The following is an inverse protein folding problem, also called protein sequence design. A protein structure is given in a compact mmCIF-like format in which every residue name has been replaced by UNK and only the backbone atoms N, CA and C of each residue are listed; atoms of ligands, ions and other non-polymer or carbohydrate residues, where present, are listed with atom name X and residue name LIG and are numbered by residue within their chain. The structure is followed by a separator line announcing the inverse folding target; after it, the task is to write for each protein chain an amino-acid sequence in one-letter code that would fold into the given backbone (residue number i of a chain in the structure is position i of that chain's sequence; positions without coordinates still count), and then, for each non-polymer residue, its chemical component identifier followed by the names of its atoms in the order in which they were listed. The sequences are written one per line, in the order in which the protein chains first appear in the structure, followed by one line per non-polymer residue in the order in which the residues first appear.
data_IF_556792068501
#
_entry.id   IF_556792068501
#
_cell.length_a   1.000
_cell.length_b   1.000
_cell.length_c   1.000
_cell.angle_alpha   90.00
_cell.angle_beta   90.00
_cell.angle_gamma   90.00
#
_symmetry.space_group_name_H-M   'P 1'
#
loop_
_entity.id
_entity.type
_entity.pdbx_description
1 polymer ?
#
# COMPACT_ATOMS: atom_id res chain seq x y z
N UNK A 1 -3.53 -1.16 -49.56
CA UNK A 1 -3.94 0.18 -48.91
C UNK A 1 -3.85 -0.96 -47.61
N UNK A 2 -2.81 -0.49 -46.55
CA UNK A 2 -2.65 -0.84 -45.19
C UNK A 2 -3.76 -0.42 -44.51
N UNK A 3 -4.80 -1.24 -43.97
CA UNK A 3 -6.00 -0.91 -43.16
C UNK A 3 -4.99 -1.11 -41.69
N UNK A 4 -4.76 -0.24 -41.04
CA UNK A 4 -3.83 0.06 -40.11
C UNK A 4 -5.33 -0.02 -38.66
N UNK A 5 -6.01 -1.26 -38.53
CA UNK A 5 -6.83 -1.36 -37.30
C UNK A 5 -5.79 -0.93 -36.46
N UNK A 6 -6.82 0.36 -36.10
CA UNK A 6 -6.17 0.75 -34.41
C UNK A 6 -6.88 0.00 -33.19
N UNK A 7 -6.05 -0.50 -32.47
CA UNK A 7 -6.69 -1.38 -31.63
C UNK A 7 -6.24 -0.87 -30.10
N UNK A 8 -6.78 0.14 -30.28
CA UNK A 8 -7.96 0.85 -28.76
C UNK A 8 -8.99 0.20 -28.40
N UNK A 9 -8.92 -0.49 -27.62
CA UNK A 9 -10.10 -1.49 -27.11
C UNK A 9 -11.28 -0.40 -26.59
N UNK A 10 -11.00 1.05 -25.96
CA UNK A 10 -12.05 2.11 -25.31
C UNK A 10 -12.07 3.03 -26.15
N UNK A 11 -13.31 3.17 -26.47
CA UNK A 11 -13.40 4.37 -27.25
C UNK A 11 -13.29 5.67 -27.13
N UNK A 12 -12.49 6.45 -27.66
CA UNK A 12 -12.28 8.08 -26.88
C UNK A 12 -10.78 7.79 -26.82
N UNK A 13 -9.83 6.43 -26.87
CA UNK A 13 -8.82 6.80 -26.98
C UNK A 13 -7.52 6.95 -28.09
N UNK A 14 -6.85 7.19 -28.29
CA UNK A 14 -6.02 6.92 -29.59
C UNK A 14 -4.63 6.15 -29.32
N UNK A 15 -4.19 5.86 -30.14
CA UNK A 15 -2.80 4.73 -30.46
C UNK A 15 -1.90 5.43 -28.91
N UNK A 16 -1.32 6.58 -29.40
CA UNK A 16 -0.37 7.36 -28.79
C UNK A 16 -0.83 7.67 -27.03
N UNK A 17 -2.28 8.09 -27.08
CA UNK A 17 -2.83 7.86 -25.82
C UNK A 17 -2.64 6.27 -24.89
N UNK A 18 -2.99 5.49 -25.50
CA UNK A 18 -2.53 4.25 -25.17
C UNK A 18 -1.50 3.89 -24.71
N UNK A 19 -0.96 4.01 -25.23
CA UNK A 19 0.72 3.86 -25.18
C UNK A 19 1.11 4.82 -23.65
N UNK A 20 1.14 5.94 -23.93
CA UNK A 20 1.50 6.87 -22.81
C UNK A 20 0.69 6.12 -21.70
N UNK A 21 -0.59 6.15 -21.25
CA UNK A 21 -1.18 5.83 -20.03
C UNK A 21 -0.86 4.33 -19.97
N UNK A 22 -0.56 3.26 -20.67
CA UNK A 22 0.11 2.17 -20.31
C UNK A 22 1.63 2.23 -19.98
N UNK A 23 1.93 3.02 -19.96
CA UNK A 23 3.06 3.41 -19.59
C UNK A 23 3.22 4.09 -18.38
N UNK A 24 2.38 4.64 -17.95
CA UNK A 24 2.50 5.48 -16.79
C UNK A 24 1.60 4.13 -16.30
N UNK A 25 0.95 3.70 -16.22
CA UNK A 25 0.55 2.45 -15.31
C UNK A 25 1.43 1.20 -15.15
N UNK A 26 1.79 1.00 -15.96
CA UNK A 26 2.74 -0.05 -16.07
C UNK A 26 3.98 0.62 -14.70
N UNK A 27 4.56 1.39 -14.68
CA UNK A 27 5.63 2.07 -13.48
C UNK A 27 4.63 1.89 -12.40
N UNK A 28 3.70 1.95 -12.17
CA UNK A 28 2.80 2.08 -11.15
C UNK A 28 2.16 0.39 -10.42
N UNK A 29 1.90 -0.41 -12.05
CA UNK A 29 2.33 -2.32 -11.80
C UNK A 29 3.36 -2.59 -10.77
N UNK A 30 4.90 -2.27 -11.63
CA UNK A 30 6.38 -2.35 -11.14
C UNK A 30 6.07 -2.71 -10.04
N UNK A 31 5.58 -1.23 -9.19
CA UNK A 31 5.74 -0.48 -7.61
C UNK A 31 4.88 -1.49 -6.86
N UNK A 32 3.74 -1.99 -7.58
CA UNK A 32 2.65 -2.67 -6.27
C UNK A 32 3.27 -3.56 -6.33
N UNK A 33 3.93 -4.96 -7.50
CA UNK A 33 4.24 -5.92 -7.18
C UNK A 33 5.29 -6.09 -6.38
N UNK A 34 6.27 -5.09 -6.72
CA UNK A 34 7.13 -5.07 -5.42
C UNK A 34 6.73 -4.89 -4.37
N UNK A 35 6.12 -4.08 -4.11
CA UNK A 35 5.52 -3.66 -2.69
C UNK A 35 4.64 -4.95 -1.50
N UNK A 36 3.76 -5.61 -2.33
CA UNK A 36 3.15 -7.28 -2.30
C UNK A 36 4.59 -8.05 -1.76
N UNK A 37 5.49 -8.25 -2.44
CA UNK A 37 6.88 -8.96 -1.97
C UNK A 37 7.60 -8.31 -1.14
N UNK A 38 8.07 -7.14 -0.99
CA UNK A 38 8.27 -6.99 0.28
C UNK A 38 7.32 -6.81 1.83
N UNK A 39 6.09 -6.56 1.41
CA UNK A 39 5.43 -6.70 2.45
C UNK A 39 5.09 -8.20 3.39
N UNK A 40 5.22 -9.26 2.11
CA UNK A 40 5.03 -10.65 2.48
C UNK A 40 6.72 -10.59 3.08
N UNK A 41 7.83 -10.29 2.94
CA UNK A 41 9.62 -10.30 3.54
C UNK A 41 9.49 -9.94 4.71
N UNK A 42 8.69 -8.89 4.60
CA UNK A 42 8.63 -8.18 6.37
C UNK A 42 7.79 -8.74 7.56
N UNK A 43 6.56 -9.55 6.47
CA UNK A 43 5.88 -10.62 7.88
C UNK A 43 6.42 -11.77 8.00
N UNK A 44 7.66 -12.16 7.02
CA UNK A 44 8.26 -13.42 7.39
C UNK A 44 9.07 -13.16 8.54
N UNK A 45 9.75 -11.73 8.34
CA UNK A 45 11.19 -11.30 9.31
C UNK A 45 11.05 -10.95 10.34
N UNK A 46 9.72 -10.10 10.46
CA UNK A 46 9.58 -9.39 11.70
C UNK A 46 9.83 -10.17 12.95
N UNK A 47 10.23 -9.56 14.05
CA UNK A 47 10.77 -10.27 15.54
C UNK A 47 10.46 -9.22 16.10
N UNK A 48 10.63 -9.77 17.92
CA UNK A 48 10.15 -9.07 18.61
C UNK A 48 8.79 -8.85 19.74
N UNK A 49 9.00 -7.72 20.85
CA UNK A 49 7.87 -7.59 21.67
C UNK A 49 6.15 -7.46 20.61
N UNK A 50 6.30 -6.94 19.89
CA UNK A 50 4.96 -6.27 19.19
C UNK A 50 4.86 -7.65 17.68
N UNK A 51 6.03 -8.44 17.59
CA UNK A 51 5.72 -9.84 16.72
C UNK A 51 4.17 -9.75 16.02
N UNK A 52 3.27 -10.87 16.80
CA UNK A 52 2.30 -11.02 16.24
C UNK A 52 1.71 -9.79 15.92
N UNK A 53 1.23 -8.90 16.78
CA UNK A 53 0.36 -7.50 15.65
C UNK A 53 0.91 -7.02 14.69
N UNK A 54 1.99 -7.04 14.27
CA UNK A 54 2.41 -6.40 13.24
C UNK A 54 2.44 -7.67 12.29
N UNK A 55 2.66 -8.98 12.28
CA UNK A 55 2.55 -9.86 11.59
C UNK A 55 1.26 -9.89 10.94
N UNK A 56 0.39 -9.99 11.77
CA UNK A 56 -1.19 -9.54 11.82
C UNK A 56 -1.52 -8.46 11.06
N UNK A 57 -1.23 -7.43 10.96
CA UNK A 57 -1.49 -6.13 10.34
C UNK A 57 -1.09 -5.99 9.01
N UNK A 58 0.17 -6.55 8.76
CA UNK A 58 1.09 -6.46 7.16
C UNK A 58 -0.53 -7.79 6.31
N UNK A 59 -1.03 -8.82 6.72
CA UNK A 59 -1.56 -9.48 5.78
C UNK A 59 -3.06 -8.83 4.87
N UNK A 60 -3.87 -8.29 5.76
CA UNK A 60 -4.39 -7.64 4.93
C UNK A 60 -4.41 -6.64 3.80
N UNK A 61 -2.86 -5.84 4.30
CA UNK A 61 -2.10 -4.99 3.08
C UNK A 61 -1.83 -5.63 2.20
N UNK A 62 -1.20 -7.17 2.15
CA UNK A 62 -0.71 -7.88 0.91
C UNK A 62 -2.07 -8.21 0.24
N UNK A 63 -3.06 -8.83 0.83
CA UNK A 63 -4.22 -8.65 -0.15
C UNK A 63 -4.68 -7.38 -0.80
N UNK A 64 -4.82 -6.32 -0.18
CA UNK A 64 -5.27 -5.35 -0.65
C UNK A 64 -4.32 -4.75 -1.71
N UNK A 65 -2.85 -5.02 -2.14
CA UNK A 65 -2.35 -4.53 -2.71
C UNK A 65 -1.99 -5.70 -4.16
N UNK A 66 -2.02 -6.88 -3.63
CA UNK A 66 -2.46 -8.04 -4.58
C UNK A 66 -4.21 -7.36 -5.50
N UNK A 67 -4.43 -7.12 -4.96
CA UNK A 67 -6.05 -6.19 -5.94
C UNK A 67 -5.51 -5.31 -6.48
N UNK A 68 -4.89 -4.42 -5.98
CA UNK A 68 -4.73 -3.04 -7.13
C UNK A 68 -3.61 -3.65 -8.12
N UNK A 69 -2.57 -4.36 -8.23
CA UNK A 69 -1.97 -5.16 -9.42
C UNK A 69 -2.51 -5.24 -10.13
N UNK A 70 -3.87 -6.13 -10.07
CA UNK A 70 -5.22 -7.19 -11.11
C UNK A 70 -5.70 -5.70 -11.70
N UNK A 71 -6.08 -4.73 -10.84
CA UNK A 71 -6.89 -3.47 -11.31
C UNK A 71 -6.03 -3.34 -12.24
N UNK A 72 -4.68 -2.77 -11.95
CA UNK A 72 -3.71 -2.14 -12.97
C UNK A 72 -3.61 -2.87 -14.04
N UNK A 73 -3.24 -4.23 -13.94
CA UNK A 73 -3.12 -5.33 -14.79
C UNK A 73 -3.81 -5.03 -16.05
N UNK A 74 -5.31 -5.36 -15.26
CA UNK A 74 -6.30 -5.48 -16.20
C UNK A 74 -7.04 -3.92 -16.86
N UNK A 75 -6.44 -2.86 -16.40
CA UNK A 75 -6.28 -1.21 -16.71
C UNK A 75 -5.98 -1.48 -18.23
N UNK A 76 -4.27 -1.61 -17.85
CA UNK A 76 -3.79 -1.58 -19.34
C UNK A 76 -4.20 -2.74 -19.96
N UNK A 77 -4.97 -4.00 -20.35
CA UNK A 77 -5.33 -5.00 -20.76
C UNK A 77 -6.34 -3.84 -21.50
N UNK A 78 -7.03 -3.46 -20.34
CA UNK A 78 -8.72 -2.95 -21.23
C UNK A 78 -8.48 -1.58 -22.09
N UNK A 79 -7.38 -0.83 -22.01
CA UNK A 79 -7.00 0.12 -22.81
C UNK A 79 -5.90 -0.40 -23.97
N UNK A 80 -6.21 -1.30 -24.30
CA UNK A 80 -5.41 -2.21 -25.29
C UNK A 80 -3.71 -2.47 -25.51
N UNK A 81 -3.43 -2.31 -23.51
CA UNK A 81 -1.36 -2.42 -23.70
C UNK A 81 -1.72 -4.05 -23.11
N UNK A 82 -0.22 -3.91 -23.04
CA UNK A 82 0.19 -5.42 -22.47
C UNK A 82 1.12 -5.31 -21.27
N UNK A 83 0.52 -5.51 -20.28
CA UNK A 83 0.87 -5.64 -18.86
C UNK A 83 1.94 -6.57 -18.43
N UNK A 84 2.94 -5.88 -17.95
CA UNK A 84 4.09 -6.75 -17.80
C UNK A 84 4.32 -7.05 -16.03
N UNK A 85 4.67 -8.32 -15.82
CA UNK A 85 4.16 -8.48 -14.60
C UNK A 85 5.25 -9.47 -14.03
N UNK A 86 6.87 -10.15 -15.26
CA UNK A 86 7.46 -10.89 -14.53
C UNK A 86 8.32 -10.55 -13.76
N UNK A 87 9.16 -11.38 -12.79
CA UNK A 87 10.44 -11.09 -11.59
C UNK A 87 11.36 -10.20 -12.60
N UNK A 88 11.63 -10.60 -13.84
CA UNK A 88 12.84 -9.53 -14.41
C UNK A 88 11.83 -8.32 -14.93
N UNK A 89 10.50 -8.08 -14.98
CA UNK A 89 10.34 -6.59 -15.69
C UNK A 89 10.38 -5.63 -14.61
N UNK A 90 9.59 -6.26 -13.08
CA UNK A 90 9.67 -5.82 -11.77
C UNK A 90 11.32 -5.68 -12.05
N UNK A 91 12.19 -5.93 -11.73
CA UNK A 91 13.32 -5.71 -11.50
C UNK A 91 14.44 -4.86 -12.43
N UNK A 92 13.24 -4.63 -13.16
CA UNK A 92 14.33 -3.73 -14.60
C UNK A 92 13.83 -2.04 -14.43
N UNK A 93 12.06 -2.01 -13.47
CA UNK A 93 11.52 -0.98 -13.57
C UNK A 93 12.13 -0.35 -12.04
N UNK A 94 11.77 -1.08 -11.06
CA UNK A 94 12.68 -0.51 -9.66
C UNK A 94 14.09 -1.06 -9.31
N UNK A 95 14.34 0.23 -9.32
CA UNK A 95 16.13 0.43 -8.96
C UNK A 95 16.55 0.49 -6.97
N UNK A 96 15.57 0.35 -6.38
CA UNK A 96 15.96 0.01 -5.05
C UNK A 96 15.90 -1.14 -4.35
N UNK A 97 16.72 -1.68 -3.15
CA UNK A 97 16.36 -2.76 -2.94
C UNK A 97 15.59 -2.79 -1.16
N UNK A 98 14.92 -4.21 -0.64
CA UNK A 98 14.61 -3.58 0.51
C UNK A 98 15.77 -4.73 1.35
N UNK A 99 16.39 -3.78 2.29
CA UNK A 99 17.80 -3.93 2.72
C UNK A 99 18.08 -4.98 4.17
N UNK A 100 16.72 -5.14 4.69
CA UNK A 100 16.62 -5.98 6.01
C UNK A 100 16.35 -7.28 5.56
N UNK A 101 17.31 -8.41 6.41
CA UNK A 101 16.75 -9.11 6.70
C UNK A 101 15.40 -9.95 7.87
N UNK A 102 16.17 -10.81 8.76
CA UNK A 102 15.50 -10.88 10.09
C UNK A 102 15.77 -8.92 10.56
N UNK A 103 14.76 -8.56 11.63
CA UNK A 103 14.66 -7.40 12.27
C UNK A 103 13.79 -7.45 13.22
N UNK A 104 14.35 -5.80 14.47
CA UNK A 104 12.72 -6.15 15.35
C UNK A 104 12.10 -5.23 14.63
N UNK A 105 10.33 -4.91 15.19
CA UNK A 105 9.25 -4.46 14.82
C UNK A 105 9.14 -2.68 14.15
N UNK A 106 10.08 -2.01 15.16
CA UNK A 106 10.55 -0.79 14.68
C UNK A 106 11.80 -0.80 13.72
N UNK A 107 12.36 -1.15 13.41
CA UNK A 107 13.61 -1.17 12.39
C UNK A 107 12.49 -1.50 10.85
N UNK A 108 12.18 -2.62 11.26
CA UNK A 108 11.05 -3.22 9.48
C UNK A 108 9.70 -2.15 9.28
N UNK A 109 9.43 -1.23 10.21
CA UNK A 109 8.20 -0.34 10.42
C UNK A 109 8.85 0.60 9.92
N UNK A 110 10.23 1.28 10.53
CA UNK A 110 11.00 2.58 9.86
C UNK A 110 11.15 1.96 8.53
N UNK A 111 11.70 1.05 7.84
CA UNK A 111 11.57 1.01 6.65
C UNK A 111 10.77 0.77 5.50
N UNK A 112 9.70 0.44 6.05
CA UNK A 112 8.69 0.19 5.53
C UNK A 112 8.16 1.60 5.31
N UNK A 113 7.91 2.18 6.18
CA UNK A 113 7.26 3.70 6.33
C UNK A 113 7.84 4.68 5.22
N UNK A 114 9.08 4.20 5.03
CA UNK A 114 10.19 4.87 3.87
C UNK A 114 9.55 4.46 2.57
N UNK A 115 9.56 3.15 1.96
CA UNK A 115 8.89 2.36 1.03
C UNK A 115 7.77 2.72 0.70
N UNK A 116 6.29 2.53 1.74
CA UNK A 116 5.42 3.57 1.74
C UNK A 116 5.38 4.76 1.24
N UNK A 117 5.82 5.26 1.90
CA UNK A 117 6.15 6.92 1.27
C UNK A 117 6.40 7.21 0.00
N UNK A 118 7.34 6.34 -0.83
CA UNK A 118 7.96 6.47 -2.13
C UNK A 118 6.95 5.86 -2.91
N UNK A 119 6.30 4.88 -2.51
CA UNK A 119 5.02 4.70 -3.38
C UNK A 119 4.04 5.33 -3.57
N UNK A 120 3.58 6.01 -2.60
CA UNK A 120 2.45 6.90 -2.49
C UNK A 120 2.94 8.23 -3.02
N UNK A 121 4.11 8.34 -3.50
CA UNK A 121 5.00 9.78 -4.07
C UNK A 121 4.15 9.53 -5.17
N UNK A 122 4.79 8.26 -5.48
CA UNK A 122 4.93 8.23 -7.38
C UNK A 122 3.93 7.42 -7.37
N UNK A 123 2.05 7.25 -6.91
CA UNK A 123 0.99 6.78 -7.30
C UNK A 123 0.52 8.30 -7.42
N UNK A 124 0.71 9.50 -6.55
CA UNK A 124 0.58 10.79 -6.60
C UNK A 124 0.88 11.43 -8.04
N UNK A 125 2.08 11.32 -8.35
CA UNK A 125 2.81 11.71 -9.51
C UNK A 125 1.99 11.64 -10.88
N UNK A 126 1.89 10.59 -10.70
CA UNK A 126 1.42 10.01 -11.78
C UNK A 126 -0.18 10.68 -11.86
N UNK A 127 -0.76 10.83 -11.01
CA UNK A 127 -2.33 11.36 -10.97
C UNK A 127 -2.23 12.28 -12.41
N UNK A 128 -1.50 13.54 -12.51
CA UNK A 128 -1.40 14.96 -13.75
C UNK A 128 -1.60 14.00 -14.84
N UNK A 129 -0.35 13.22 -15.13
CA UNK A 129 -0.57 12.51 -16.84
C UNK A 129 -1.26 11.61 -17.22
N UNK A 130 -2.22 10.85 -15.96
CA UNK A 130 -2.64 9.75 -16.02
C UNK A 130 -4.26 10.50 -16.50
N UNK A 131 -4.93 11.75 -15.48
CA UNK A 131 -5.47 12.42 -15.99
C UNK A 131 -6.00 12.53 -16.83
N UNK A 132 -4.83 13.69 -17.45
CA UNK A 132 -4.69 14.25 -18.76
C UNK A 132 -5.54 13.18 -20.09
N UNK A 133 -4.72 12.40 -19.94
CA UNK A 133 -5.03 11.10 -21.13
C UNK A 133 -6.58 10.50 -20.29
N UNK A 134 -7.05 10.10 -19.57
CA UNK A 134 -7.82 9.20 -18.94
C UNK A 134 -8.50 9.31 -17.62
N UNK A 135 -9.56 10.14 -17.21
CA UNK A 135 -9.86 10.72 -15.91
C UNK A 135 -10.38 9.32 -15.27
N UNK A 136 -10.35 8.22 -15.62
CA UNK A 136 -11.49 6.76 -15.27
C UNK A 136 -9.81 6.28 -14.70
N UNK A 137 -8.91 5.98 -15.45
CA UNK A 137 -7.77 5.35 -14.67
C UNK A 137 -7.41 6.19 -13.59
N UNK A 138 -7.37 7.61 -13.46
CA UNK A 138 -7.33 8.32 -12.66
C UNK A 138 -7.96 7.90 -11.54
N UNK A 139 -9.24 8.03 -11.26
CA UNK A 139 -10.16 7.32 -10.24
C UNK A 139 -9.86 6.48 -9.93
N UNK A 140 -8.82 5.15 -10.47
CA UNK A 140 -8.50 4.10 -9.97
C UNK A 140 -7.46 4.25 -9.22
N UNK A 141 -6.38 5.27 -9.48
CA UNK A 141 -5.43 5.41 -8.81
C UNK A 141 -5.67 5.95 -7.40
N UNK A 142 -6.87 7.25 -7.55
CA UNK A 142 -6.82 7.74 -6.79
C UNK A 142 -7.72 7.00 -5.18
N UNK A 143 -8.45 5.66 -5.35
CA UNK A 143 -8.57 4.82 -4.95
C UNK A 143 -7.68 4.16 -3.82
N UNK A 144 -6.43 3.90 -4.85
CA UNK A 144 -5.47 2.92 -4.45
C UNK A 144 -4.42 3.99 -3.66
N UNK A 145 -4.33 5.00 -4.06
CA UNK A 145 -3.60 6.40 -3.32
C UNK A 145 -4.37 6.38 -1.79
N UNK A 146 -5.39 6.54 -2.03
CA UNK A 146 -6.53 6.62 -0.45
C UNK A 146 -6.01 5.17 0.14
N UNK A 147 -5.93 3.99 0.39
CA UNK A 147 -5.89 2.84 0.80
C UNK A 147 -4.14 2.81 1.35
N UNK A 148 -3.06 3.37 0.57
CA UNK A 148 -1.81 3.00 0.57
C UNK A 148 -1.83 4.20 1.94
N UNK A 149 -2.37 5.51 1.61
CA UNK A 149 -2.00 6.45 2.51
C UNK A 149 -2.45 6.11 4.17
N UNK A 150 -3.93 5.49 4.14
CA UNK A 150 -4.03 5.06 5.31
C UNK A 150 -3.62 3.85 5.94
N UNK A 151 -2.59 2.92 5.31
CA UNK A 151 -1.75 2.11 5.82
C UNK A 151 -0.61 2.75 6.22
N UNK A 152 -0.49 3.78 4.90
CA UNK A 152 1.19 4.43 5.61
C UNK A 152 1.14 4.84 7.34
N UNK A 153 -0.55 5.83 7.17
CA UNK A 153 -0.61 5.95 8.81
C UNK A 153 -0.45 4.86 9.48
N UNK A 154 -1.02 4.14 9.54
CA UNK A 154 -1.07 2.71 10.55
C UNK A 154 0.62 2.56 10.57
N UNK A 155 1.32 2.30 9.90
CA UNK A 155 2.91 2.16 10.18
C UNK A 155 3.75 3.26 10.50
N UNK A 156 3.17 4.15 10.20
CA UNK A 156 4.20 5.64 11.21
C UNK A 156 3.86 5.46 12.71
N UNK A 157 2.16 5.41 12.93
CA UNK A 157 1.66 5.43 14.19
C UNK A 157 2.51 4.73 14.98
N UNK A 158 2.93 3.21 14.63
CA UNK A 158 3.93 2.93 15.59
C UNK A 158 4.81 3.02 16.21
N UNK A 159 5.36 4.35 15.28
CA UNK A 159 6.71 4.80 15.39
C UNK A 159 6.50 6.03 16.15
N UNK A 160 5.22 6.44 16.14
CA UNK A 160 4.65 7.98 17.37
C UNK A 160 5.18 7.72 18.24
N UNK A 161 6.34 8.75 18.74
CA UNK A 161 6.67 8.42 20.65
C UNK A 161 5.40 9.42 21.27
N UNK A 162 4.73 9.30 22.72
CA UNK A 162 4.34 9.92 23.25
C UNK A 162 4.81 11.74 22.57
N UNK A 163 3.98 12.12 22.16
CA UNK A 163 4.36 13.94 22.20
C UNK A 163 4.28 14.52 23.58
N UNK A 164 5.24 14.94 24.17
CA UNK A 164 5.49 15.33 25.26
C UNK A 164 4.84 16.37 25.31
N UNK A 165 3.42 16.63 25.52
CA UNK A 165 3.12 18.41 25.84
C UNK A 165 2.91 18.37 27.40
N UNK A 166 4.17 18.48 27.92
CA UNK A 166 4.47 18.96 28.79
C UNK A 166 4.85 19.95 28.93
N UNK A 167 4.89 21.60 29.59
CA UNK A 167 5.70 22.51 29.02
C UNK A 167 6.79 22.52 29.30
N UNK A 168 7.54 23.35 28.11
CA UNK A 168 8.94 24.33 27.90
C UNK A 168 10.22 23.22 28.58
N UNK A 169 10.70 22.77 27.81
CA UNK A 169 11.82 21.45 28.13
C UNK A 169 12.72 21.85 29.26
N UNK A 170 12.36 22.39 30.24
CA UNK A 170 13.20 22.47 31.57
C UNK A 170 12.61 22.11 32.73
N UNK A 171 10.86 21.86 32.85
CA UNK A 171 10.61 21.08 33.71
C UNK A 171 10.78 19.68 34.06
N UNK A 172 11.13 19.74 35.08
CA UNK A 172 11.46 17.70 36.11
C UNK A 172 10.20 17.14 35.91
N UNK A 173 10.17 16.26 35.23
CA UNK A 173 8.58 15.48 35.43
C UNK A 173 8.19 15.14 36.74
N UNK A 174 6.74 15.61 37.28
CA UNK A 174 6.41 15.44 38.59
C UNK A 174 6.13 13.52 38.71
N UNK A 175 6.03 13.47 40.23
CA UNK A 175 5.56 12.07 40.39
C UNK A 175 4.50 11.31 40.25
N UNK A 176 3.59 11.89 39.78
CA UNK A 176 2.87 11.20 39.47
C UNK A 176 2.84 10.89 37.92
N UNK A 177 3.70 11.30 37.11
CA UNK A 177 3.99 10.47 35.63
C UNK A 177 4.56 9.47 35.46
N UNK A 178 5.80 9.57 36.26
CA UNK A 178 6.24 7.79 36.60
C UNK A 178 5.01 7.05 36.82
N UNK A 179 4.39 6.80 37.82
CA UNK A 179 3.20 6.32 37.86
C UNK A 179 2.73 5.69 37.21
N UNK A 180 1.64 6.72 36.22
CA UNK A 180 1.16 6.69 34.89
C UNK A 180 1.83 5.53 33.35
N UNK A 181 3.11 6.10 33.39
CA UNK A 181 3.51 4.53 32.75
C UNK A 181 3.49 3.00 32.94
N UNK A 182 3.94 2.91 34.41
CA UNK A 182 3.67 1.70 34.51
C UNK A 182 2.09 0.96 34.67
N UNK A 183 1.41 1.76 34.47
CA UNK A 183 -0.26 1.19 34.59
C UNK A 183 -0.59 0.88 33.15
N UNK A 184 -0.47 1.09 31.85
CA UNK A 184 -0.51 0.88 30.53
C UNK A 184 -0.47 -0.42 30.25
N UNK A 185 -1.47 -1.09 30.75
CA UNK A 185 -2.01 -2.64 30.29
C UNK A 185 -3.17 -2.57 29.36
N UNK A 186 -2.35 -2.96 28.28
CA UNK A 186 -3.53 -3.17 26.95
C UNK A 186 -4.85 -3.41 27.60
N UNK A 187 -6.09 -3.04 26.82
CA UNK A 187 -6.87 -3.14 27.53
C UNK A 187 -7.66 -4.33 26.29
N UNK A 188 -8.16 -5.59 26.80
CA UNK A 188 -8.58 -6.61 26.57
C UNK A 188 -10.19 -5.86 25.47
N UNK A 189 -9.51 -5.83 24.56
CA UNK A 189 -10.95 -5.29 23.44
C UNK A 189 -10.36 -4.97 21.94
N UNK A 190 -8.76 -4.69 21.74
CA UNK A 190 -8.45 -4.28 20.45
C UNK A 190 -8.33 -5.48 19.50
N UNK A 191 -8.92 -6.56 19.41
CA UNK A 191 -9.14 -8.02 19.14
C UNK A 191 -10.73 -7.76 18.28
N UNK A 192 -12.04 -6.95 18.74
CA UNK A 192 -12.74 -6.90 17.86
C UNK A 192 -13.10 -5.82 17.26
N UNK A 193 -12.10 -4.54 16.72
CA UNK A 193 -12.09 -4.23 16.28
C UNK A 193 -11.43 -4.40 14.91
N UNK A 194 -10.63 -5.21 15.01
CA UNK A 194 -9.49 -5.98 13.81
C UNK A 194 -10.62 -7.01 13.48
N UNK A 195 -11.64 -7.86 14.19
CA UNK A 195 -12.82 -8.44 13.51
C UNK A 195 -13.80 -7.66 12.77
N UNK A 196 -14.08 -6.78 13.31
CA UNK A 196 -15.28 -5.70 12.45
C UNK A 196 -14.34 -5.38 10.52
N UNK A 197 -13.22 -5.11 10.95
CA UNK A 197 -12.17 -4.70 9.79
C UNK A 197 -12.84 -6.24 9.23
N UNK A 198 -12.07 -6.94 9.24
CA UNK A 198 -12.34 -8.61 8.38
C UNK A 198 -13.66 -8.74 8.18
N UNK A 199 -14.24 -8.40 8.45
CA UNK A 199 -16.30 -8.70 8.18
C UNK A 199 -16.78 -7.99 7.21
N UNK A 200 -16.03 -6.35 7.21
CA UNK A 200 -16.53 -5.45 5.96
C UNK A 200 -15.74 -5.49 4.74
N UNK A 201 -14.51 -6.56 4.85
CA UNK A 201 -13.92 -7.00 3.97
C UNK A 201 -14.28 -8.63 3.36
N UNK A 202 -15.03 -9.21 4.02
CA UNK A 202 -16.28 -10.39 3.61
C UNK A 202 -17.25 -10.19 3.01
N UNK A 203 -18.02 -8.60 3.23
CA UNK A 203 -19.25 -8.82 2.69
C UNK A 203 -19.62 -8.19 1.52
N UNK A 204 -17.86 -8.19 0.88
CA UNK A 204 -17.45 -7.71 -0.92
C UNK A 204 -17.59 -9.31 -1.49
N UNK A 205 -17.77 -10.23 -0.67
CA UNK A 205 -17.82 -11.51 -1.49
C UNK A 205 -19.32 -12.05 -1.21
N UNK A 206 -20.14 -11.35 -2.05
CA UNK A 206 -21.51 -12.39 -2.11
C UNK A 206 -21.70 -14.04 -1.72
N UNK A 207 -21.31 -14.16 -0.95
CA UNK A 207 -21.92 -15.77 -0.19
C UNK A 207 -23.02 -15.73 0.89
N UNK A 208 -23.95 -15.14 -0.08
CA UNK A 208 -25.53 -15.26 0.15
C UNK A 208 -25.64 -17.09 -0.15
N UNK A 209 -26.01 -17.47 1.65
CA UNK A 209 -26.39 -19.00 1.72
C UNK A 209 -27.33 -19.41 0.66
N UNK A 210 -26.92 -20.97 0.29
CA UNK A 210 -27.79 -21.61 0.07
C UNK A 210 -28.27 -23.00 1.18
N UNK A 211 -29.01 -23.04 1.21
CA UNK A 211 -29.93 -23.81 1.55
C UNK A 211 -30.82 -24.80 0.86
#
# INVERSE_FOLDING_TARGET
MTSTTHRSAVPGLDDAAVARLADELQDRLASLLDLQLTLKHVHWNVAGPTFIAVHEMLDPQVIAVRSMTDAIAERIATIGGEPRGTTADIARAVDHEYGLGQAMADEHLAALASVLARVVGEHRASLGPVEEIDPVSADLLIGQIRELELFSWFVRSHLEHPRTHFGRADDPPTDDEAARAEQLSVPDGVSEAYQHMAELGANVRGEGAVD
#
